data_IF_951903429291
#
_entry.id   IF_951903429291
#
_cell.length_a   1.000
_cell.length_b   1.000
_cell.length_c   1.000
_cell.angle_alpha   90.00
_cell.angle_beta   90.00
_cell.angle_gamma   90.00
#
_symmetry.space_group_name_H-M   'P 1'
#
loop_
_entity.id
_entity.type
_entity.pdbx_description
1 polymer ?
#
# COMPACT_ATOMS: atom_id res chain seq x y z
N UNK A 1 -28.00 -44.77 5.84
CA UNK A 1 -27.48 -43.40 7.04
C UNK A 1 -26.40 -42.86 6.43
N UNK A 2 -27.24 -41.52 5.79
CA UNK A 2 -27.53 -40.14 5.93
C UNK A 2 -26.39 -39.07 6.39
N UNK A 3 -25.60 -39.64 5.38
CA UNK A 3 -25.06 -37.96 5.02
C UNK A 3 -24.93 -36.73 6.06
N UNK A 4 -23.91 -36.14 6.06
CA UNK A 4 -23.20 -35.14 7.35
C UNK A 4 -21.91 -34.98 7.23
N UNK A 5 -21.12 -34.61 6.52
CA UNK A 5 -19.41 -34.65 6.42
C UNK A 5 -19.03 -33.17 5.45
N UNK A 6 -20.31 -32.14 5.03
CA UNK A 6 -19.63 -31.17 4.29
C UNK A 6 -20.58 -30.30 5.22
N UNK A 7 -20.31 -29.69 5.97
CA UNK A 7 -20.57 -28.20 6.90
C UNK A 7 -20.15 -27.56 7.71
N UNK A 8 -18.64 -27.30 7.92
CA UNK A 8 -17.87 -26.79 8.76
C UNK A 8 -16.26 -26.45 8.17
N UNK A 9 -16.65 -25.94 6.66
CA UNK A 9 -15.58 -25.13 6.21
C UNK A 9 -16.46 -23.41 5.81
N UNK A 10 -16.85 -23.14 5.85
CA UNK A 10 -17.98 -21.78 5.31
C UNK A 10 -17.97 -20.84 6.08
N UNK A 11 -17.72 -20.32 7.31
CA UNK A 11 -18.47 -19.23 8.02
C UNK A 11 -17.51 -18.81 9.15
N UNK A 12 -16.05 -18.40 8.64
CA UNK A 12 -14.85 -17.44 8.75
C UNK A 12 -14.68 -16.99 8.17
N UNK A 13 -15.32 -16.30 6.84
CA UNK A 13 -14.98 -15.34 5.69
C UNK A 13 -15.34 -14.38 5.66
N UNK A 14 -16.12 -13.69 6.86
CA UNK A 14 -16.88 -12.54 6.72
C UNK A 14 -16.87 -11.84 7.93
N UNK A 15 -16.24 -10.37 7.57
CA UNK A 15 -15.74 -9.46 8.61
C UNK A 15 -14.83 -9.76 9.07
N UNK A 16 -13.45 -9.48 8.37
CA UNK A 16 -12.94 -8.30 8.05
C UNK A 16 -13.04 -7.41 7.69
N UNK A 17 -13.15 -6.08 9.11
CA UNK A 17 -13.70 -4.96 8.35
C UNK A 17 -12.87 -4.63 7.58
N UNK A 18 -12.70 -4.30 5.95
CA UNK A 18 -12.26 -3.68 5.01
C UNK A 18 -11.86 -2.47 5.85
N UNK A 19 -10.31 -2.15 6.40
CA UNK A 19 -10.02 -1.03 6.98
C UNK A 19 -9.82 -0.16 5.79
N UNK A 20 -11.17 0.56 5.26
CA UNK A 20 -11.56 1.60 4.48
C UNK A 20 -10.14 2.44 4.99
N UNK A 21 -9.11 2.42 4.31
CA UNK A 21 -8.01 3.41 4.18
C UNK A 21 -8.88 4.86 4.19
N UNK A 22 -9.25 5.58 4.85
CA UNK A 22 -10.12 6.32 4.72
C UNK A 22 -8.61 7.64 4.64
N UNK A 23 -8.69 7.57 3.30
CA UNK A 23 -7.48 8.58 2.88
C UNK A 23 -7.86 9.83 2.73
N UNK A 24 -7.71 11.14 3.49
CA UNK A 24 -8.17 12.42 3.46
C UNK A 24 -7.99 12.85 2.60
N UNK A 25 -8.35 13.79 1.99
CA UNK A 25 -8.33 15.36 0.80
C UNK A 25 -6.73 15.11 0.98
N UNK A 26 -6.18 15.68 2.02
CA UNK A 26 -4.76 15.85 2.21
C UNK A 26 -3.70 14.65 2.07
N UNK A 27 -4.16 13.40 1.78
CA UNK A 27 -3.03 12.55 1.63
C UNK A 27 -3.66 12.29 0.35
N UNK A 28 -4.47 12.17 -0.65
CA UNK A 28 -4.82 12.25 -1.98
C UNK A 28 -3.86 13.23 -2.59
N UNK A 29 -3.60 14.45 -2.08
CA UNK A 29 -3.52 15.71 -2.48
C UNK A 29 -1.58 15.56 -2.19
N UNK A 30 -1.18 14.97 -1.35
CA UNK A 30 0.39 14.44 -0.94
C UNK A 30 0.61 13.27 -2.05
N UNK A 31 -0.33 12.55 -2.01
CA UNK A 31 0.20 11.19 -3.09
C UNK A 31 -0.10 12.03 -4.95
N UNK A 32 -0.40 12.75 -5.24
CA UNK A 32 -0.08 13.33 -6.04
C UNK A 32 1.29 14.11 -6.17
N UNK A 33 1.59 14.42 -5.29
CA UNK A 33 2.92 14.92 -5.40
C UNK A 33 3.86 14.09 -5.45
N UNK A 34 3.93 12.95 -4.07
CA UNK A 34 4.75 11.76 -4.53
C UNK A 34 4.71 11.01 -5.94
N UNK A 35 3.49 10.90 -6.65
CA UNK A 35 3.51 10.64 -8.49
C UNK A 35 4.13 11.39 -9.00
N UNK A 36 4.17 12.74 -8.82
CA UNK A 36 4.80 13.67 -9.51
C UNK A 36 6.16 13.50 -9.38
N UNK A 37 6.77 13.46 -7.86
CA UNK A 37 8.20 13.53 -7.73
C UNK A 37 8.61 11.99 -8.22
N UNK A 38 7.96 11.10 -8.23
CA UNK A 38 8.44 9.62 -8.95
C UNK A 38 9.04 9.95 -10.13
N UNK A 39 7.26 10.20 -10.68
CA UNK A 39 7.67 10.24 -12.12
C UNK A 39 8.56 11.67 -12.93
N UNK A 40 9.55 12.71 -11.91
CA UNK A 40 10.66 13.51 -11.99
C UNK A 40 11.96 12.62 -12.01
N UNK A 41 11.79 11.21 -11.24
CA UNK A 41 13.02 10.35 -11.28
C UNK A 41 13.26 10.36 -9.43
N UNK A 42 12.37 11.16 -8.75
CA UNK A 42 12.79 10.92 -7.58
C UNK A 42 12.08 10.28 -6.85
N UNK A 43 13.27 8.88 -6.65
CA UNK A 43 13.07 7.34 -5.92
C UNK A 43 13.12 7.68 -4.57
N UNK A 44 12.78 8.95 -3.71
CA UNK A 44 12.67 8.63 -2.03
C UNK A 44 11.53 9.62 -1.57
N UNK A 45 11.02 9.19 -0.83
CA UNK A 45 10.10 10.24 -0.24
C UNK A 45 9.83 10.18 1.54
N UNK A 46 10.01 10.96 2.48
CA UNK A 46 10.00 10.50 4.20
C UNK A 46 8.34 11.21 4.30
N UNK A 47 7.75 10.41 5.48
CA UNK A 47 6.32 10.62 6.20
C UNK A 47 6.59 10.61 7.73
N UNK A 48 5.95 11.27 8.31
CA UNK A 48 5.67 11.14 9.40
C UNK A 48 4.70 10.33 9.78
N UNK A 49 3.81 10.43 9.00
CA UNK A 49 1.95 9.02 8.88
C UNK A 49 2.56 7.81 8.44
N UNK A 50 2.20 6.97 9.27
CA UNK A 50 1.86 5.37 8.76
C UNK A 50 1.03 5.44 7.31
N UNK A 51 0.29 6.11 7.74
CA UNK A 51 -1.06 5.61 6.46
C UNK A 51 -0.75 6.66 5.35
N UNK A 52 -0.01 7.36 5.39
CA UNK A 52 0.51 7.65 4.24
C UNK A 52 1.67 6.97 3.44
N UNK A 53 2.68 6.23 4.33
CA UNK A 53 3.44 5.13 3.87
C UNK A 53 3.20 4.35 2.96
N UNK A 54 1.71 3.63 4.23
CA UNK A 54 1.07 2.50 3.39
C UNK A 54 0.38 3.26 1.92
N UNK A 55 -0.23 4.42 2.13
CA UNK A 55 -0.99 4.79 0.75
C UNK A 55 0.09 5.25 -0.03
N UNK A 56 1.48 5.32 -0.12
CA UNK A 56 2.52 5.16 -1.18
C UNK A 56 2.57 3.95 -1.71
N UNK A 57 2.77 3.13 -0.54
CA UNK A 57 3.43 1.45 -1.10
C UNK A 57 2.34 1.30 -1.84
N UNK A 58 0.53 0.93 -2.06
CA UNK A 58 -0.35 0.98 -2.68
C UNK A 58 -0.50 1.70 -3.81
N UNK A 59 -0.44 2.41 -3.81
CA UNK A 59 -0.11 3.71 -5.14
C UNK A 59 1.20 2.61 -5.74
N UNK A 60 2.27 2.71 -5.27
CA UNK A 60 3.47 2.02 -6.16
C UNK A 60 3.16 0.78 -6.57
N UNK A 61 2.61 0.07 -5.71
CA UNK A 61 2.27 -1.55 -6.44
C UNK A 61 1.11 -1.55 -7.71
N UNK A 62 0.23 -0.40 -7.40
CA UNK A 62 -0.75 -0.47 -8.71
C UNK A 62 -0.34 -0.09 -9.81
N UNK A 63 1.11 0.75 -9.93
CA UNK A 63 1.36 1.67 -10.78
C UNK A 63 2.47 0.16 -11.54
N UNK A 64 2.77 -0.97 -10.88
CA UNK A 64 4.12 -1.28 -11.21
C UNK A 64 5.49 -1.17 -10.59
N UNK A 65 5.30 -0.36 -9.71
CA UNK A 65 6.44 0.16 -8.62
C UNK A 65 6.65 -0.81 -7.35
N UNK A 66 7.89 -0.85 -7.29
CA UNK A 66 8.11 -1.35 -5.58
C UNK A 66 8.52 -0.40 -5.27
N UNK A 67 7.70 -0.44 -3.63
CA UNK A 67 7.61 0.24 -2.84
C UNK A 67 8.58 -0.06 -1.69
N UNK A 68 9.62 0.26 -0.82
CA UNK A 68 10.36 0.14 0.29
C UNK A 68 10.01 0.65 1.11
N UNK A 69 9.92 0.12 2.29
CA UNK A 69 9.24 0.90 3.75
C UNK A 69 10.58 1.45 4.50
N UNK A 70 11.62 2.04 5.19
CA UNK A 70 12.36 2.18 6.65
C UNK A 70 11.79 3.29 7.40
N UNK A 71 11.89 2.73 8.83
CA UNK A 71 11.17 3.32 10.00
C UNK A 71 12.80 4.12 9.87
N UNK A 72 12.16 5.53 10.38
CA UNK A 72 13.63 6.05 10.81
C UNK A 72 13.30 7.12 12.22
N UNK A 73 14.22 7.72 12.76
CA UNK A 73 14.05 8.61 14.11
C UNK A 73 13.61 9.56 13.98
N UNK A 74 13.09 9.83 12.29
CA UNK A 74 11.91 11.36 11.92
C UNK A 74 10.35 10.72 11.30
N UNK A 75 10.66 9.45 11.32
CA UNK A 75 9.45 8.81 10.75
C UNK A 75 9.52 7.59 9.90
N UNK A 76 9.05 7.74 8.59
CA UNK A 76 8.89 6.80 7.51
C UNK A 76 9.46 7.17 5.99
N UNK A 77 10.44 6.36 5.98
CA UNK A 77 11.09 6.59 4.65
C UNK A 77 10.80 5.43 3.39
N UNK A 78 10.28 6.16 2.38
CA UNK A 78 10.17 5.48 0.93
C UNK A 78 10.23 5.54 0.53
N UNK A 79 11.23 4.35 -0.73
CA UNK A 79 11.92 4.45 -1.87
C UNK A 79 11.37 3.65 -2.60
N UNK A 80 11.13 4.62 -3.80
CA UNK A 80 10.66 3.38 -4.94
C UNK A 80 11.20 3.13 -6.24
N UNK A 81 10.76 2.01 -7.05
CA UNK A 81 12.11 1.64 -7.80
C UNK A 81 10.98 0.94 -8.74
N UNK A 82 11.48 1.33 -10.08
CA UNK A 82 10.93 0.38 -11.25
C UNK A 82 11.56 -0.52 -11.35
N UNK A 83 10.96 -1.85 -11.26
CA UNK A 83 11.64 -3.13 -11.79
C UNK A 83 11.79 -3.08 -13.46
N UNK A 84 13.13 -2.88 -13.84
CA UNK A 84 13.58 -2.99 -15.46
C UNK A 84 13.41 -4.49 -15.79
N UNK A 85 12.25 -4.18 -16.51
CA UNK A 85 12.16 -5.47 -17.02
C UNK A 85 13.33 -5.92 -18.12
N UNK A 86 14.13 -7.22 -17.46
CA UNK A 86 15.22 -7.63 -18.33
C UNK A 86 14.43 -7.98 -19.60
N UNK A 87 15.03 -7.38 -20.80
CA UNK A 87 14.33 -7.82 -22.14
C UNK A 87 15.49 -8.80 -22.79
#
# INVERSE_FOLDING_TARGET
>A
MKKLFILLLGAALLALPAAANNATEADQKWLAVVEKMVTQGKDTVSTTSTERAELAKNWAASKGYTASVAKTENGYQITFSKPIAQN
#
